data_IF_819655772019
#
_entry.id   IF_819655772019
#
_cell.length_a   1.000
_cell.length_b   1.000
_cell.length_c   1.000
_cell.angle_alpha   90.00
_cell.angle_beta   90.00
_cell.angle_gamma   90.00
#
_symmetry.space_group_name_H-M   'P 1'
#
loop_
_entity.id
_entity.type
_entity.pdbx_description
1 polymer ?
#
# COMPACT_ATOMS: atom_id res chain seq x y z
N UNK A 1 24.19 -26.45 -20.94
CA UNK A 1 24.19 -25.48 -20.43
C UNK A 1 24.40 -25.50 -18.73
N UNK A 2 25.46 -25.34 -18.15
CA UNK A 2 25.44 -24.89 -17.47
C UNK A 2 25.02 -23.69 -16.62
N UNK A 3 23.91 -23.47 -15.67
CA UNK A 3 22.98 -21.93 -15.40
C UNK A 3 24.04 -21.80 -14.27
N UNK A 4 25.18 -20.50 -14.89
CA UNK A 4 26.12 -19.76 -13.76
C UNK A 4 25.39 -19.39 -12.52
N UNK A 5 26.26 -18.45 -11.65
CA UNK A 5 25.77 -17.83 -10.45
C UNK A 5 25.24 -17.23 -10.63
N UNK A 6 25.12 -16.35 -11.66
CA UNK A 6 24.43 -14.96 -12.29
C UNK A 6 22.84 -15.33 -12.27
N UNK A 7 22.26 -16.67 -13.28
CA UNK A 7 20.99 -17.12 -13.85
C UNK A 7 20.60 -17.50 -12.08
N UNK A 8 21.58 -18.59 -11.42
CA UNK A 8 20.90 -19.09 -10.20
C UNK A 8 20.01 -18.22 -8.61
N UNK A 9 21.06 -17.06 -8.92
CA UNK A 9 20.40 -15.95 -8.24
C UNK A 9 19.48 -15.16 -8.64
N UNK A 10 19.57 -14.55 -10.12
CA UNK A 10 18.28 -13.97 -10.66
C UNK A 10 16.99 -14.84 -10.46
N UNK A 11 17.33 -16.56 -11.02
CA UNK A 11 16.22 -17.24 -10.58
C UNK A 11 15.57 -17.50 -9.27
N UNK A 12 16.32 -17.40 -8.10
CA UNK A 12 15.95 -16.90 -6.58
C UNK A 12 15.54 -15.41 -6.47
N UNK A 13 15.63 -14.76 -7.38
CA UNK A 13 15.23 -13.33 -7.06
C UNK A 13 13.79 -13.33 -7.45
N UNK A 14 13.31 -13.86 -9.17
CA UNK A 14 12.05 -14.16 -9.44
C UNK A 14 11.06 -14.83 -8.92
N UNK A 15 11.78 -15.87 -8.12
CA UNK A 15 11.08 -16.83 -6.88
C UNK A 15 10.28 -16.33 -5.77
N UNK A 16 11.18 -15.22 -5.09
CA UNK A 16 11.59 -15.18 -3.94
C UNK A 16 10.30 -13.10 -4.11
N UNK A 17 9.78 -12.98 -5.06
CA UNK A 17 8.58 -12.13 -5.38
C UNK A 17 7.10 -12.70 -5.06
N UNK A 18 6.70 -13.80 -5.00
CA UNK A 18 5.59 -14.24 -5.14
C UNK A 18 5.00 -14.52 -3.27
N UNK A 19 5.99 -14.91 -2.40
CA UNK A 19 5.80 -14.89 -1.15
C UNK A 19 5.17 -13.82 -0.40
N UNK A 20 5.98 -12.35 -0.88
CA UNK A 20 5.03 -11.19 -0.27
C UNK A 20 3.24 -11.22 -0.73
N UNK A 21 3.43 -11.38 -1.80
CA UNK A 21 1.66 -11.60 -1.95
C UNK A 21 0.86 -12.25 -1.23
N UNK A 22 1.70 -13.88 -1.35
CA UNK A 22 0.50 -14.45 -0.38
C UNK A 22 0.51 -14.40 0.95
N UNK A 23 1.26 -13.55 1.43
CA UNK A 23 1.61 -13.02 2.93
C UNK A 23 0.39 -12.25 3.10
N UNK A 24 0.48 -10.88 1.93
CA UNK A 24 -0.49 -10.16 2.05
C UNK A 24 -2.11 -10.40 2.15
N UNK A 25 -2.01 -11.45 0.78
CA UNK A 25 -3.72 -12.18 1.08
C UNK A 25 -4.10 -12.97 2.52
N UNK A 26 -3.03 -13.49 2.93
CA UNK A 26 -3.07 -14.53 4.32
C UNK A 26 -3.05 -13.67 5.43
N UNK A 27 -2.72 -12.06 5.43
CA UNK A 27 -2.86 -10.56 6.54
C UNK A 27 -4.78 -10.87 6.04
N UNK A 28 -5.18 -10.24 5.14
CA UNK A 28 -6.72 -10.10 4.26
C UNK A 28 -7.71 -11.02 4.79
N UNK A 29 -6.94 -12.50 4.55
CA UNK A 29 -7.67 -13.88 5.24
C UNK A 29 -8.36 -13.60 7.06
N UNK A 30 -7.00 -13.31 7.45
CA UNK A 30 -6.63 -14.03 8.88
C UNK A 30 -7.63 -12.40 9.68
N UNK A 31 -7.39 -11.46 9.05
CA UNK A 31 -7.79 -10.15 10.08
C UNK A 31 -9.10 -9.50 9.48
N UNK A 32 -9.80 -10.16 8.32
CA UNK A 32 -10.81 -10.04 7.65
C UNK A 32 -12.13 -11.44 7.02
N UNK A 33 -12.10 -11.89 7.72
CA UNK A 33 -12.79 -13.20 7.36
C UNK A 33 -13.81 -13.03 7.26
N UNK A 34 -15.08 -11.77 7.66
CA UNK A 34 -16.38 -12.11 7.03
C UNK A 34 -16.50 -11.31 5.64
N UNK A 35 -15.35 -10.95 4.90
CA UNK A 35 -15.46 -10.43 3.41
C UNK A 35 -14.14 -9.38 3.72
N UNK A 36 -12.81 -10.49 3.11
CA UNK A 36 -11.51 -9.74 2.95
C UNK A 36 -11.56 -9.03 1.47
N UNK A 37 -13.05 -9.81 0.02
CA UNK A 37 -13.05 -9.19 -1.23
C UNK A 37 -14.07 -8.23 -0.76
N UNK A 38 -14.67 -7.46 0.52
CA UNK A 38 -15.44 -6.02 0.22
C UNK A 38 -14.52 -5.48 1.39
N UNK A 39 -13.75 -5.61 1.27
CA UNK A 39 -11.98 -4.63 2.35
C UNK A 39 -11.73 -3.72 0.84
N UNK A 40 -11.80 -2.72 0.69
CA UNK A 40 -10.97 -1.80 -0.09
C UNK A 40 -9.88 -1.58 -0.04
N UNK A 41 -9.78 -1.93 1.14
CA UNK A 41 -8.09 -1.77 1.75
C UNK A 41 -7.28 -2.93 0.91
N UNK A 42 -7.96 -4.34 1.47
CA UNK A 42 -7.21 -5.91 0.91
C UNK A 42 -7.48 -5.20 -0.62
N UNK A 43 -8.06 -4.97 -1.23
CA UNK A 43 -8.49 -4.89 -2.83
C UNK A 43 -7.18 -4.18 -3.24
N UNK A 44 -7.09 -2.83 -2.65
CA UNK A 44 -6.02 -1.86 -3.44
C UNK A 44 -4.85 -2.58 -3.03
N UNK A 45 -4.93 -3.04 -1.82
CA UNK A 45 -2.99 -3.56 -1.42
C UNK A 45 -2.75 -4.67 -2.42
N UNK A 46 -3.37 -6.14 -2.75
CA UNK A 46 -3.41 -6.96 -3.85
C UNK A 46 -3.30 -7.00 -5.15
N UNK A 47 -4.21 -5.63 -5.66
CA UNK A 47 -3.93 -5.38 -6.94
C UNK A 47 -2.56 -4.40 -6.91
N UNK A 48 -1.79 -3.96 -5.76
CA UNK A 48 -0.62 -3.36 -6.16
C UNK A 48 0.86 -4.63 -6.20
N UNK A 49 0.48 -5.42 -5.30
CA UNK A 49 1.19 -6.74 -5.53
C UNK A 49 0.72 -7.47 -7.28
N UNK A 50 -0.22 -7.52 -7.53
CA UNK A 50 -0.51 -7.98 -9.08
C UNK A 50 0.05 -6.97 -9.77
N UNK A 51 0.26 -5.89 -9.25
CA UNK A 51 1.27 -4.68 -10.49
C UNK A 51 2.45 -5.49 -10.65
N UNK A 52 3.14 -4.94 -9.40
CA UNK A 52 4.55 -5.59 -9.13
C UNK A 52 5.04 -6.58 -9.38
N UNK A 53 4.67 -7.69 -8.90
CA UNK A 53 4.83 -9.29 -8.64
C UNK A 53 5.44 -9.56 -10.11
N UNK A 54 4.28 -9.44 -11.37
CA UNK A 54 4.60 -9.57 -13.03
C UNK A 54 5.96 -9.40 -13.39
N UNK A 55 5.89 -7.67 -13.44
CA UNK A 55 7.11 -6.78 -13.64
C UNK A 55 8.81 -7.09 -13.14
N UNK A 56 8.46 -7.33 -12.01
CA UNK A 56 9.84 -7.87 -11.09
C UNK A 56 10.10 -9.19 -11.47
N UNK A 57 9.15 -9.88 -11.44
CA UNK A 57 9.21 -11.37 -12.12
C UNK A 57 10.10 -11.19 -13.24
N UNK A 58 9.44 -10.56 -14.48
CA UNK A 58 9.72 -10.78 -16.01
C UNK A 58 11.67 -9.91 -15.80
N UNK A 59 11.63 -8.95 -15.33
CA UNK A 59 12.94 -8.37 -15.30
C UNK A 59 13.85 -9.67 -14.69
N UNK A 60 13.70 -9.85 -13.65
CA UNK A 60 15.02 -10.98 -13.14
C UNK A 60 15.04 -11.90 -14.23
N UNK A 61 14.00 -12.63 -14.30
CA UNK A 61 13.82 -13.87 -15.38
C UNK A 61 14.73 -13.28 -17.08
N UNK A 62 14.14 -12.40 -17.25
CA UNK A 62 15.30 -11.96 -18.09
C UNK A 62 16.64 -11.69 -18.24
N UNK A 63 17.05 -11.12 -17.14
CA UNK A 63 18.15 -11.19 -16.42
C UNK A 63 18.98 -12.20 -16.50
N UNK A 64 17.97 -13.48 -15.69
CA UNK A 64 18.77 -14.97 -15.50
C UNK A 64 19.34 -15.70 -16.66
N UNK A 65 17.60 -15.45 -18.31
CA UNK A 65 18.30 -16.14 -19.25
C UNK A 65 19.01 -15.05 -20.21
N UNK A 66 19.42 -13.89 -19.74
CA UNK A 66 20.44 -12.96 -20.90
C UNK A 66 21.60 -12.68 -20.77
N UNK A 67 21.73 -12.32 -19.20
CA UNK A 67 23.11 -12.38 -18.18
C UNK A 67 23.00 -11.04 -18.52
N UNK A 68 21.95 -10.19 -19.12
CA UNK A 68 21.83 -8.36 -18.48
C UNK A 68 20.58 -8.18 -17.81
N UNK A 69 20.05 -6.93 -17.47
CA UNK A 69 19.04 -6.50 -17.68
C UNK A 69 18.61 -5.59 -18.83
N UNK A 70 17.25 -5.53 -18.95
CA UNK A 70 16.95 -4.77 -20.20
C UNK A 70 16.35 -3.91 -19.37
N UNK A 71 17.10 -2.36 -19.70
CA UNK A 71 16.48 -1.13 -18.80
C UNK A 71 15.20 -0.61 -19.10
N UNK A 72 14.39 -1.06 -19.94
CA UNK A 72 12.86 -1.07 -20.46
C UNK A 72 11.86 -1.95 -18.81
N UNK A 73 12.83 -3.32 -18.73
CA UNK A 73 11.73 -3.69 -17.69
C UNK A 73 12.30 -3.68 -16.30
N UNK A 74 13.31 -3.11 -15.77
CA UNK A 74 13.83 -2.36 -14.38
C UNK A 74 12.71 -1.20 -14.60
N UNK A 75 12.66 -0.06 -15.40
CA UNK A 75 11.84 0.94 -15.23
C UNK A 75 10.53 0.75 -15.09
N UNK A 76 9.76 -0.49 -15.94
CA UNK A 76 8.24 -0.91 -15.54
C UNK A 76 8.52 -1.57 -14.70
N UNK A 77 9.01 -2.88 -13.66
CA UNK A 77 9.15 -2.44 -12.29
C UNK A 77 9.39 -1.82 -11.68
N UNK A 78 9.72 -0.96 -11.22
CA UNK A 78 10.32 -0.08 -10.70
C UNK A 78 8.54 1.38 -10.67
N UNK A 79 7.98 1.31 -11.90
CA UNK A 79 6.99 2.17 -12.29
C UNK A 79 5.74 1.46 -11.27
N UNK A 80 5.41 -0.29 -11.51
CA UNK A 80 4.82 -0.70 -10.96
C UNK A 80 5.03 -1.15 -9.46
N UNK A 81 6.25 -0.31 -9.03
CA UNK A 81 6.33 -0.36 -7.55
C UNK A 81 5.71 1.09 -7.14
N UNK A 82 5.87 2.33 -7.91
CA UNK A 82 5.04 3.39 -7.53
C UNK A 82 3.72 3.80 -7.84
N UNK A 83 3.02 2.94 -8.60
CA UNK A 83 1.87 2.83 -8.69
C UNK A 83 1.03 1.80 -7.30
N UNK A 84 2.11 1.08 -7.21
CA UNK A 84 1.51 0.52 -5.95
C UNK A 84 1.51 1.20 -4.65
N UNK A 85 2.52 2.03 -4.44
CA UNK A 85 2.79 2.83 -3.48
C UNK A 85 1.14 3.93 -3.16
N UNK A 86 0.89 4.25 -4.45
CA UNK A 86 -0.11 4.80 -4.09
C UNK A 86 -1.23 4.58 -3.87
N UNK A 87 -1.83 3.23 -4.18
CA UNK A 87 -2.50 2.12 -3.33
C UNK A 87 -2.54 2.17 -2.41
N UNK A 88 -1.22 1.86 -1.71
CA UNK A 88 -0.69 1.61 -0.41
C UNK A 88 -1.22 2.68 0.18
N UNK A 89 -0.95 3.84 0.00
CA UNK A 89 -0.92 5.16 0.41
C UNK A 89 -2.34 5.31 0.60
N UNK A 90 -3.53 5.29 -0.09
CA UNK A 90 -4.85 5.24 0.01
C UNK A 90 -4.99 4.07 1.04
N UNK A 91 -4.44 3.04 0.89
CA UNK A 91 -5.20 1.71 1.97
C UNK A 91 -4.88 2.08 3.47
N UNK A 92 -3.58 3.00 3.23
CA UNK A 92 -3.61 3.23 4.82
C UNK A 92 -3.66 4.62 5.03
N UNK A 93 -3.87 5.50 4.35
CA UNK A 93 -4.73 6.78 4.81
C UNK A 93 -5.87 7.06 5.04
N UNK A 94 -6.99 6.41 4.17
CA UNK A 94 -8.70 6.01 3.57
C UNK A 94 -8.16 8.01 3.10
N UNK A 95 -7.57 8.76 2.71
CA UNK A 95 -7.40 10.04 2.28
C UNK A 95 -7.26 10.50 0.52
N UNK A 96 -8.11 10.76 0.29
CA UNK A 96 -8.07 11.07 -1.07
C UNK A 96 -6.90 12.27 -1.13
N UNK A 97 -7.05 13.09 -0.91
CA UNK A 97 -5.98 14.16 -0.63
C UNK A 97 -4.79 13.96 -0.35
N UNK A 98 -4.32 13.03 0.09
CA UNK A 98 -3.02 12.58 0.81
C UNK A 98 -2.44 11.16 -0.52
N UNK A 99 -4.01 10.69 -1.08
CA UNK A 99 -3.22 9.70 -2.39
C UNK A 99 -3.19 10.57 -3.27
N UNK A 100 -3.62 11.70 -3.59
CA UNK A 100 -3.05 12.51 -4.85
C UNK A 100 -1.72 13.09 -4.69
N UNK A 101 -1.60 13.59 -3.48
CA UNK A 101 -0.44 14.08 -3.08
C UNK A 101 0.69 13.03 -3.27
N UNK A 102 0.71 11.51 -2.90
CA UNK A 102 1.37 10.81 -2.94
C UNK A 102 1.56 10.53 -4.27
N UNK A 103 0.55 10.35 -5.24
CA UNK A 103 0.44 10.21 -6.93
C UNK A 103 1.21 10.79 -7.47
N UNK A 104 1.44 12.67 -7.21
CA UNK A 104 1.54 13.76 -7.80
C UNK A 104 3.25 13.02 -7.20
N UNK A 105 3.80 12.60 -6.74
CA UNK A 105 4.92 12.19 -6.50
C UNK A 105 5.37 11.01 -7.02
N UNK A 106 4.65 10.31 -7.05
CA UNK A 106 4.60 9.00 -7.97
C UNK A 106 4.86 9.17 -9.61
N UNK A 107 3.87 10.38 -9.98
CA UNK A 107 3.89 10.38 -11.23
C UNK A 107 5.21 11.53 -11.62
N UNK A 108 6.00 12.13 -10.84
CA UNK A 108 6.88 12.58 -11.63
C UNK A 108 8.40 11.78 -11.23
N UNK A 109 7.95 10.92 -10.31
CA UNK A 109 9.33 10.18 -10.19
C UNK A 109 9.04 9.35 -11.50
N UNK A 110 8.22 8.54 -11.81
CA UNK A 110 7.82 7.73 -13.50
C UNK A 110 8.39 8.32 -14.63
N UNK A 111 7.96 9.96 -14.71
CA UNK A 111 8.24 10.99 -15.91
C UNK A 111 9.73 11.16 -15.82
N UNK A 112 10.73 11.11 -14.30
CA UNK A 112 11.77 11.72 -14.75
C UNK A 112 12.35 10.47 -15.02
N UNK A 113 12.08 9.16 -14.53
CA UNK A 113 12.93 7.70 -14.97
C UNK A 113 12.51 7.27 -16.05
N UNK A 114 11.41 7.68 -17.18
CA UNK A 114 11.20 7.17 -18.34
C UNK A 114 11.73 8.81 -19.56
N UNK A 115 11.44 9.94 -18.70
CA UNK A 115 11.52 11.23 -19.59
C UNK A 115 12.95 12.12 -19.51
N UNK A 116 13.19 11.76 -18.20
CA UNK A 116 14.77 12.79 -17.98
C UNK A 116 15.87 12.31 -18.29
N UNK A 117 16.50 13.73 -18.16
CA UNK A 117 17.81 12.55 -18.44
C UNK A 117 18.77 11.67 -18.42
N UNK A 118 19.39 11.42 -19.48
CA UNK A 118 20.01 10.17 -19.66
C UNK A 118 20.80 9.96 -18.45
N UNK A 119 21.55 10.85 -17.79
CA UNK A 119 22.45 10.26 -16.69
C UNK A 119 21.47 9.56 -15.69
N UNK A 120 20.35 9.81 -15.39
CA UNK A 120 19.16 9.73 -14.41
C UNK A 120 18.86 8.24 -15.26
N UNK A 121 18.84 7.54 -15.85
CA UNK A 121 18.39 6.39 -16.35
C UNK A 121 19.36 5.37 -16.10
N UNK A 122 20.55 5.59 -15.85
CA UNK A 122 21.48 5.15 -15.48
C UNK A 122 21.52 4.51 -14.08
N UNK A 123 21.35 5.57 -13.18
CA UNK A 123 21.38 5.41 -11.53
C UNK A 123 20.85 4.95 -11.05
N UNK A 124 20.55 3.60 -11.15
CA UNK A 124 19.72 2.66 -10.00
C UNK A 124 19.44 3.01 -8.80
N UNK A 125 20.72 3.34 -7.98
CA UNK A 125 20.69 4.12 -6.52
C UNK A 125 20.01 5.09 -6.00
N UNK A 126 19.88 5.70 -7.09
CA UNK A 126 18.56 7.47 -7.02
C UNK A 126 17.17 6.58 -7.05
N UNK A 127 16.77 5.42 -7.88
CA UNK A 127 15.43 5.15 -8.34
C UNK A 127 14.98 4.84 -6.97
N UNK A 128 15.89 3.20 -6.37
CA UNK A 128 15.82 3.07 -5.19
C UNK A 128 15.91 3.72 -4.03
N UNK A 129 16.42 4.66 -3.72
CA UNK A 129 16.70 5.70 -2.84
C UNK A 129 15.31 6.31 -2.38
N UNK A 130 14.92 6.92 -3.59
CA UNK A 130 13.42 7.71 -4.20
C UNK A 130 12.28 7.02 -3.67
N UNK A 131 12.13 5.35 -4.01
CA UNK A 131 11.52 4.81 -3.80
C UNK A 131 10.93 4.49 -2.05
N UNK A 132 12.36 4.29 -1.91
CA UNK A 132 11.76 3.87 -0.41
C UNK A 132 11.50 5.14 0.58
N UNK A 133 11.95 6.30 -0.25
CA UNK A 133 10.96 7.86 0.34
C UNK A 133 9.89 7.83 0.37
N UNK A 134 9.29 7.80 -0.87
CA UNK A 134 7.86 7.16 -1.07
C UNK A 134 7.17 6.29 -0.18
N UNK A 135 8.43 4.95 -0.16
CA UNK A 135 7.21 4.08 1.35
C UNK A 135 7.53 4.44 2.32
N UNK A 136 8.01 5.59 2.65
CA UNK A 136 8.17 6.05 4.29
C UNK A 136 6.95 6.67 4.04
N UNK A 137 6.78 7.67 2.86
CA UNK A 137 5.66 8.79 3.43
C UNK A 137 4.61 7.84 2.82
N UNK A 138 4.01 6.87 2.11
CA UNK A 138 2.81 6.11 2.10
C UNK A 138 2.82 5.21 3.46
N UNK A 139 3.87 5.34 4.44
CA UNK A 139 3.58 4.49 5.78
C UNK A 139 3.36 5.66 6.99
N UNK A 140 3.47 6.71 6.72
CA UNK A 140 3.49 8.01 7.64
C UNK A 140 2.38 8.05 7.91
N UNK A 141 0.85 7.57 7.78
CA UNK A 141 -0.15 7.74 8.16
C UNK A 141 -0.75 6.65 9.34
N UNK A 142 0.30 5.92 9.58
CA UNK A 142 0.41 4.62 10.57
C UNK A 142 0.93 5.58 11.78
N UNK A 143 1.21 6.62 11.81
CA UNK A 143 1.60 7.86 13.25
C UNK A 143 0.55 8.65 13.64
N UNK A 144 0.36 8.94 12.24
CA UNK A 144 -0.55 10.88 12.47
C UNK A 144 -1.99 10.31 11.94
N UNK A 145 -2.59 9.28 11.82
CA UNK A 145 -3.75 8.87 11.49
C UNK A 145 -4.89 7.73 12.11
N UNK A 146 -3.96 7.41 13.11
CA UNK A 146 -4.76 6.21 14.20
C UNK A 146 -4.43 6.92 15.30
N UNK A 147 -6.40 6.26 15.74
CA UNK A 147 -6.61 6.65 17.23
C UNK A 147 -6.13 6.28 18.29
N UNK A 148 -5.33 5.21 17.94
CA UNK A 148 -4.36 3.93 18.95
C UNK A 148 -3.64 3.54 18.17
N UNK A 149 -1.96 3.78 19.18
CA UNK A 149 -0.80 3.09 18.57
C UNK A 149 -0.69 1.80 17.75
N UNK A 150 -0.29 2.12 16.15
CA UNK A 150 -0.39 0.44 15.15
C UNK A 150 0.74 0.19 15.84
N UNK A 151 0.66 -1.28 16.67
CA UNK A 151 1.86 -2.03 16.79
C UNK A 151 2.46 -2.45 15.24
N UNK A 152 1.69 -2.38 14.67
CA UNK A 152 2.55 -2.77 12.87
C UNK A 152 3.20 -2.40 12.62
N UNK A 153 3.36 -0.99 13.04
CA UNK A 153 4.79 -0.30 12.47
C UNK A 153 5.90 -0.86 12.96
N UNK A 154 6.23 -1.57 14.44
CA UNK A 154 7.41 -1.61 14.63
C UNK A 154 8.43 -3.05 13.61
N UNK A 155 7.37 -3.86 13.27
CA UNK A 155 7.61 -4.88 12.55
C UNK A 155 8.03 -4.55 11.04
N UNK A 156 7.35 -3.56 10.66
CA UNK A 156 7.12 -2.65 9.75
C UNK A 156 8.54 -2.03 9.24
N UNK A 157 8.83 -1.37 10.28
CA UNK A 157 9.91 -0.33 10.50
C UNK A 157 11.65 -0.89 10.36
N UNK A 158 11.44 -2.37 11.09
CA UNK A 158 12.70 -3.52 11.29
C UNK A 158 12.17 -4.05 9.67
N UNK A 159 11.83 -4.10 9.33
CA UNK A 159 11.45 -5.02 7.49
C UNK A 159 11.93 -3.68 6.59
N UNK A 160 12.07 -2.80 7.23
CA UNK A 160 12.34 -1.67 5.90
C UNK A 160 13.47 -1.12 6.70
N UNK A 161 14.31 -0.64 7.52
CA UNK A 161 16.03 -0.93 7.93
C UNK A 161 16.49 -1.94 7.06
N UNK A 162 15.98 -3.16 7.53
CA UNK A 162 16.68 -4.45 6.97
C UNK A 162 16.82 -4.34 5.31
N UNK A 163 15.77 -4.11 4.53
CA UNK A 163 15.21 -4.21 3.71
C UNK A 163 16.03 -3.66 2.96
N UNK A 164 16.05 -1.95 2.60
CA UNK A 164 17.16 -0.90 2.73
C UNK A 164 18.95 -1.28 2.59
N UNK A 165 18.94 -1.79 3.44
CA UNK A 165 20.36 -2.17 3.72
C UNK A 165 20.60 -3.04 2.94
N UNK A 166 19.96 -4.01 2.76
CA UNK A 166 19.77 -5.24 1.86
C UNK A 166 19.51 -4.54 0.01
N UNK A 167 19.06 -3.85 -0.32
CA UNK A 167 18.69 -3.21 -1.34
C UNK A 167 19.83 -2.21 -2.08
N UNK A 168 20.66 -1.52 -0.91
CA UNK A 168 20.96 -0.34 -1.40
C UNK A 168 22.85 -0.55 -0.57
N UNK A 169 22.75 -1.17 0.31
CA UNK A 169 24.33 -1.63 0.41
C UNK A 169 24.68 -2.83 -0.19
N UNK A 170 23.69 -3.72 -0.32
CA UNK A 170 24.18 -5.02 -1.33
C UNK A 170 25.15 -5.73 -0.45
N UNK A 171 25.83 -5.92 1.20
CA UNK A 171 26.54 -6.65 1.63
C UNK A 171 26.86 -8.20 1.54
N UNK A 172 25.89 -8.47 1.10
CA UNK A 172 26.23 -10.07 0.41
C UNK A 172 26.13 -10.28 -0.99
N UNK A 173 26.58 -9.02 -1.82
CA UNK A 173 27.01 -9.40 -3.29
C UNK A 173 25.29 -9.41 -3.80
N UNK A 174 25.04 -10.30 -4.70
CA UNK A 174 24.13 -10.69 -5.59
C UNK A 174 23.02 -11.94 -4.44
N UNK A 175 23.79 -12.27 -3.56
CA UNK A 175 22.71 -12.85 -2.69
C UNK A 175 21.32 -11.90 -1.90
N UNK A 176 22.10 -10.50 -1.83
CA UNK A 176 20.65 -9.26 -1.15
C UNK A 176 19.94 -9.42 -1.40
N UNK A 177 19.57 -9.47 -2.90
CA UNK A 177 18.53 -8.77 -3.29
C UNK A 177 17.32 -9.86 -3.02
N UNK A 178 17.74 -11.55 -3.08
CA UNK A 178 16.63 -12.23 -2.73
C UNK A 178 16.31 -12.43 -1.24
N UNK A 179 17.41 -12.12 -0.15
CA UNK A 179 17.07 -11.40 1.12
C UNK A 179 15.79 -10.15 1.40
N UNK A 180 16.63 -9.27 0.61
CA UNK A 180 15.10 -8.25 0.49
C UNK A 180 13.82 -8.35 0.43
N UNK A 181 13.65 -9.62 -1.05
CA UNK A 181 12.28 -9.97 -1.20
C UNK A 181 12.02 -10.82 0.04
N UNK A 182 12.36 -11.79 0.34
CA UNK A 182 12.15 -12.26 1.73
C UNK A 182 11.67 -11.59 2.76
N UNK A 183 12.19 -10.42 3.22
CA UNK A 183 11.74 -9.34 4.49
C UNK A 183 10.47 -8.47 3.83
N UNK A 184 10.35 -8.62 2.36
CA UNK A 184 9.52 -8.11 2.07
C UNK A 184 7.58 -9.07 2.44
N UNK A 185 7.99 -9.99 3.11
CA UNK A 185 7.07 -11.19 3.61
C UNK A 185 6.39 -10.78 5.26
N UNK A 186 7.19 -10.53 5.95
CA UNK A 186 6.72 -9.56 7.14
C UNK A 186 6.34 -8.61 7.16
N UNK A 187 7.02 -7.68 5.79
CA UNK A 187 6.33 -5.98 5.23
C UNK A 187 5.19 -6.33 4.90
N UNK A 188 4.71 -6.82 3.79
CA UNK A 188 3.43 -6.88 2.76
C UNK A 188 2.63 -7.66 4.29
N UNK A 189 2.83 -8.46 5.22
CA UNK A 189 1.81 -8.90 5.99
C UNK A 189 1.28 -7.74 6.92
N UNK A 190 2.13 -7.17 7.83
CA UNK A 190 1.98 -5.89 8.36
C UNK A 190 1.51 -4.62 8.24
N UNK A 191 1.80 -4.38 7.07
CA UNK A 191 1.21 -3.40 6.41
C UNK A 191 0.16 -3.41 5.80
N UNK A 192 -0.41 -4.67 5.20
CA UNK A 192 -1.90 -5.10 4.71
C UNK A 192 -2.72 -5.56 6.46
N UNK A 193 -2.27 -5.82 7.15
CA UNK A 193 -2.79 -5.96 8.38
C UNK A 193 -3.34 -4.47 9.28
N UNK A 194 -2.31 -3.37 9.22
CA UNK A 194 -2.68 -1.94 9.52
C UNK A 194 -3.87 -1.62 8.51
N UNK A 195 -3.57 -1.50 7.56
CA UNK A 195 -4.34 -0.87 6.63
C UNK A 195 -5.84 -1.70 6.83
N UNK A 196 -6.16 -2.98 6.93
CA UNK A 196 -7.71 -3.42 7.06
C UNK A 196 -7.98 -3.40 8.71
N UNK A 197 -6.94 -3.01 9.55
CA UNK A 197 -8.03 -2.70 10.82
C UNK A 197 -8.19 -1.64 10.68
N UNK A 198 -7.27 -0.40 10.30
CA UNK A 198 -7.63 0.95 10.31
C UNK A 198 -9.24 1.02 9.87
N UNK A 199 -9.21 0.49 8.22
CA UNK A 199 -10.64 0.38 7.61
C UNK A 199 -11.89 0.50 8.21
N UNK A 200 -11.77 -0.81 9.40
CA UNK A 200 -12.94 -1.45 9.92
C UNK A 200 -12.73 -0.29 11.15
N UNK A 201 -12.16 -0.05 11.91
CA UNK A 201 -12.00 1.26 12.81
C UNK A 201 -12.76 2.59 12.00
N UNK A 202 -12.65 2.41 10.61
CA UNK A 202 -12.96 3.78 9.89
C UNK A 202 -14.58 3.82 9.98
N UNK A 203 -14.62 2.25 9.87
CA UNK A 203 -16.64 2.17 9.06
C UNK A 203 -17.09 1.97 10.58
N UNK A 204 -16.56 1.44 11.54
CA UNK A 204 -17.43 1.70 12.52
C UNK A 204 -17.52 2.91 12.92
N UNK A 205 -16.56 3.79 13.29
CA UNK A 205 -16.85 4.91 13.50
C UNK A 205 -17.62 6.24 12.64
N UNK A 206 -17.71 5.40 11.01
CA UNK A 206 -18.67 5.86 10.04
C UNK A 206 -20.37 5.95 10.40
N UNK A 207 -20.32 4.46 10.74
CA UNK A 207 -21.96 3.80 11.29
C UNK A 207 -22.20 4.67 12.37
N UNK A 208 -21.45 4.75 13.62
CA UNK A 208 -21.52 5.19 14.22
C UNK A 208 -22.40 6.50 14.73
N UNK A 209 -21.22 7.40 13.89
CA UNK A 209 -21.64 8.70 13.27
C UNK A 209 -22.91 9.23 12.61
N UNK A 210 -23.16 8.08 11.38
CA UNK A 210 -24.68 7.99 10.98
C UNK A 210 -26.05 7.49 11.75
N UNK A 211 -25.78 6.81 12.68
CA UNK A 211 -26.85 6.27 13.69
C UNK A 211 -26.86 7.64 14.51
N UNK A 212 -26.02 8.07 15.03
CA UNK A 212 -25.99 9.22 15.95
C UNK A 212 -26.95 10.69 15.57
N UNK A 213 -26.63 10.89 14.27
CA UNK A 213 -27.40 11.97 13.29
C UNK A 213 -28.67 11.44 13.33
N UNK A 214 -29.23 10.29 12.76
CA UNK A 214 -30.59 9.68 12.54
C UNK A 214 -31.15 9.97 13.85
N UNK A 215 -30.30 9.60 15.17
CA UNK A 215 -31.59 9.87 16.70
C UNK A 215 -31.46 10.92 16.50
N UNK A 216 -30.38 11.96 16.52
CA UNK A 216 -30.10 13.25 16.38
C UNK A 216 -31.53 14.10 15.89
N UNK A 217 -31.84 13.48 14.51
CA UNK A 217 -32.96 14.31 13.48
C UNK A 217 -34.18 13.53 13.81
N UNK A 218 -34.22 12.35 14.19
CA UNK A 218 -35.73 12.11 14.83
C UNK A 218 -36.57 12.31 16.02
N UNK A 219 -35.27 12.83 17.00
CA UNK A 219 -35.78 13.87 17.85
C UNK A 219 -36.25 15.00 17.93
N UNK A 220 -35.13 15.82 16.93
CA UNK A 220 -35.84 17.08 16.46
C UNK A 220 -37.17 17.20 15.76
N UNK A 221 -37.49 16.30 15.12
CA UNK A 221 -39.08 16.01 14.51
C UNK A 221 -39.84 15.72 15.62
N UNK A 222 -39.49 15.13 16.57
CA UNK A 222 -40.43 14.93 17.67
C UNK A 222 -40.59 15.41 18.49
N UNK A 223 -39.69 16.88 18.57
CA UNK A 223 -40.37 17.72 19.52
C UNK A 223 -40.65 18.91 18.60
N UNK A 224 -40.90 19.27 17.30
CA UNK A 224 -41.29 19.71 16.53
C UNK A 224 -42.66 19.26 16.40
N UNK A 225 -43.34 18.08 16.26
CA UNK A 225 -44.68 17.33 16.00
C UNK A 225 -45.42 17.93 17.35
N UNK A 226 -44.65 17.93 18.96
CA UNK A 226 -45.59 17.96 19.59
C UNK A 226 -45.43 20.01 20.46
N UNK A 227 -44.90 20.51 19.58
CA UNK A 227 -45.26 21.69 19.16
C UNK A 227 -46.38 22.97 18.34
N UNK A 228 -47.46 22.02 18.33
CA UNK A 228 -48.40 22.70 17.29
C UNK A 228 -49.35 22.86 18.61
N UNK A 229 -49.72 23.98 19.16
CA UNK A 229 -50.82 23.65 19.71
C UNK A 229 -52.13 23.96 19.00
N UNK A 230 -52.88 22.48 19.23
CA UNK A 230 -54.20 22.57 18.75
C UNK A 230 -55.25 24.50 19.12
N UNK A 231 -55.04 24.77 18.24
CA UNK A 231 -56.24 25.88 18.09
C UNK A 231 -57.91 25.21 17.61
N UNK A 232 -58.31 24.78 18.90
CA UNK A 232 -59.39 24.06 18.75
C UNK A 232 -60.11 25.19 18.42
N UNK A 233 -61.37 25.46 17.58
CA UNK A 233 -62.34 26.61 17.53
C UNK A 233 -63.13 27.34 18.52
N UNK A 234 -63.17 28.45 18.01
CA UNK A 234 -64.10 29.62 19.10
C UNK A 234 -64.91 30.25 18.05
N UNK A 235 -66.37 29.94 17.23
CA UNK A 235 -67.16 30.45 16.28
C UNK A 235 -67.84 31.47 17.33
N UNK A 236 -67.87 32.94 16.56
CA UNK A 236 -68.31 33.84 17.05
C UNK A 236 -68.81 34.61 15.60
N UNK A 237 -69.44 34.81 14.60
CA UNK A 237 -71.34 35.27 15.01
C UNK A 237 -71.87 34.13 13.80
#
# INVERSE_FOLDING_TARGET
MECGEVCQVEILNAATMLPPMFSCAAACWLVGPKAWWRSHAAIALLSGWFLMVPASTASHLYCAFNGQYLPKLERLDQACISIASVLAAWALSRSNLFTAFVGSICISLDLLMFAGPEELHHHVAWRTETLACVVLLYLSPMVWRRNTFDFSIIPICLCFLFGLAMAVWAPLGPRSHPLFHLTLIPFSYYTSRSAILFEKTHEEMRDFLITSKHEESDTDESTTLKAVPRLDLMVTY
#
